data_IF_490636713432
#
_entry.id   IF_490636713432
#
_cell.length_a   1.000
_cell.length_b   1.000
_cell.length_c   1.000
_cell.angle_alpha   90.00
_cell.angle_beta   90.00
_cell.angle_gamma   90.00
#
_symmetry.space_group_name_H-M   'P 1'
#
loop_
_entity.id
_entity.type
_entity.pdbx_description
1 polymer ?
#
# COMPACT_ATOMS: atom_id res chain seq x y z
N UNK A 1 5.83 17.25 -4.86
CA UNK A 1 4.97 17.79 -3.48
C UNK A 1 5.97 19.36 -3.50
N UNK A 2 4.78 20.61 -3.63
CA UNK A 2 4.95 22.05 -3.36
C UNK A 2 4.11 22.45 -1.72
N UNK A 3 4.85 23.31 -1.47
CA UNK A 3 4.59 24.49 -0.39
C UNK A 3 3.96 25.07 -0.40
N UNK A 4 2.81 25.39 -0.08
CA UNK A 4 1.80 26.43 -0.15
C UNK A 4 2.60 27.86 -0.01
N UNK A 5 3.52 27.63 0.94
CA UNK A 5 3.96 28.66 1.75
C UNK A 5 5.54 28.44 2.23
N UNK A 6 6.47 28.92 1.09
CA UNK A 6 8.33 29.12 1.40
C UNK A 6 8.74 29.58 2.46
N UNK A 7 8.12 30.66 2.76
CA UNK A 7 8.60 31.61 3.46
C UNK A 7 8.79 31.14 5.14
N UNK A 8 7.48 30.28 5.14
CA UNK A 8 6.76 29.63 6.34
C UNK A 8 6.24 28.94 6.03
N UNK A 9 7.07 27.73 6.15
CA UNK A 9 6.54 26.05 5.37
C UNK A 9 6.34 25.28 6.54
N UNK A 10 6.06 25.52 7.51
CA UNK A 10 4.80 25.07 8.96
C UNK A 10 3.63 25.71 9.09
N UNK A 11 3.64 26.95 8.53
CA UNK A 11 2.16 27.48 8.60
C UNK A 11 1.52 27.46 7.63
N UNK A 12 1.63 26.68 6.34
CA UNK A 12 1.11 26.73 5.18
C UNK A 12 0.68 24.77 5.00
N UNK A 13 0.19 24.38 3.72
CA UNK A 13 -0.04 23.41 3.61
C UNK A 13 1.07 23.13 2.57
N UNK A 14 0.92 21.21 2.10
CA UNK A 14 1.57 20.61 1.40
C UNK A 14 0.68 20.03 0.12
N UNK A 15 0.58 20.76 -0.78
CA UNK A 15 0.69 19.94 -2.46
C UNK A 15 1.23 19.15 -2.46
N UNK A 16 0.05 17.80 -3.04
CA UNK A 16 1.52 16.58 -3.94
C UNK A 16 0.36 16.57 -4.83
N UNK A 17 2.30 17.02 -6.38
CA UNK A 17 1.44 16.88 -7.56
C UNK A 17 2.05 15.34 -8.23
N UNK A 18 1.18 14.54 -8.98
CA UNK A 18 1.09 13.49 -9.56
C UNK A 18 1.68 13.73 -10.95
N UNK A 19 2.71 13.19 -11.50
CA UNK A 19 2.88 12.58 -12.96
C UNK A 19 3.08 10.96 -12.77
N UNK A 20 2.14 10.80 -13.65
CA UNK A 20 1.88 9.40 -14.28
C UNK A 20 2.85 9.60 -15.92
N UNK A 21 3.43 8.17 -16.53
CA UNK A 21 4.02 8.88 -18.26
C UNK A 21 2.75 8.64 -18.77
N UNK A 22 3.12 9.33 -19.42
CA UNK A 22 2.38 10.11 -20.70
C UNK A 22 0.93 10.56 -20.62
N UNK A 23 0.97 11.38 -18.66
CA UNK A 23 0.05 12.15 -18.29
C UNK A 23 0.65 13.49 -17.76
N UNK A 24 -0.13 14.55 -17.99
CA UNK A 24 -0.03 15.82 -17.57
C UNK A 24 0.15 15.78 -16.02
N UNK A 25 1.20 16.66 -15.35
CA UNK A 25 0.74 16.42 -13.95
C UNK A 25 -0.52 17.30 -13.18
N UNK A 26 -0.96 16.47 -12.65
CA UNK A 26 -1.84 16.58 -11.87
C UNK A 26 -1.97 16.61 -10.16
N UNK A 27 -2.65 17.56 -9.53
CA UNK A 27 -2.89 17.49 -7.67
C UNK A 27 -3.76 16.30 -7.86
N UNK A 28 -3.36 16.01 -6.32
CA UNK A 28 -3.96 14.55 -6.21
C UNK A 28 -5.50 14.69 -5.62
N UNK A 29 -5.66 15.82 -5.20
CA UNK A 29 -7.54 15.90 -5.02
C UNK A 29 -8.31 15.50 -6.83
N UNK A 30 -7.47 15.61 -7.79
CA UNK A 30 -8.20 16.03 -9.43
C UNK A 30 -7.77 14.38 -9.96
N UNK A 31 -6.84 13.57 -8.65
CA UNK A 31 -6.78 11.80 -9.19
C UNK A 31 -7.80 11.36 -9.19
N UNK A 32 -7.84 9.94 -9.95
CA UNK A 32 -8.65 8.73 -10.18
C UNK A 32 -8.12 8.41 -8.68
N UNK A 33 -9.58 7.54 -7.98
CA UNK A 33 -9.29 7.02 -6.94
C UNK A 33 -7.93 5.87 -6.96
N UNK A 34 -7.98 4.83 -8.12
CA UNK A 34 -6.53 4.39 -8.28
C UNK A 34 -5.17 5.34 -8.14
N UNK A 35 -5.49 5.52 -8.76
CA UNK A 35 -4.20 6.72 -8.96
C UNK A 35 -3.87 7.85 -7.58
N UNK A 36 -5.12 7.78 -6.65
CA UNK A 36 -4.66 8.28 -5.62
C UNK A 36 -4.28 7.09 -4.65
N UNK A 37 -4.82 5.93 -4.32
CA UNK A 37 -4.03 4.72 -3.84
C UNK A 37 -2.77 4.18 -4.13
N UNK A 38 -2.10 4.51 -5.77
CA UNK A 38 -0.93 4.33 -5.80
C UNK A 38 -0.42 5.17 -5.11
N UNK A 39 -0.14 6.67 -5.09
CA UNK A 39 0.53 7.92 -5.27
C UNK A 39 0.66 7.82 -3.52
N UNK A 40 -0.60 7.31 -2.65
CA UNK A 40 -0.22 6.93 -1.30
C UNK A 40 0.31 6.25 -0.94
N UNK A 41 0.42 4.86 -1.36
CA UNK A 41 1.10 4.03 -1.30
C UNK A 41 2.81 4.18 -1.57
N UNK A 42 2.99 4.92 -2.85
CA UNK A 42 4.80 5.63 -2.98
C UNK A 42 4.85 6.30 -1.86
N UNK A 43 4.13 7.32 -1.51
CA UNK A 43 4.45 8.24 -0.48
C UNK A 43 4.76 7.69 0.86
N UNK A 44 4.24 6.61 1.79
CA UNK A 44 4.38 6.25 2.62
C UNK A 44 5.37 5.35 2.64
N UNK A 45 5.92 4.21 1.47
CA UNK A 45 7.12 3.86 1.65
C UNK A 45 8.07 4.59 0.80
N UNK A 46 8.27 5.81 0.49
CA UNK A 46 8.95 6.68 0.80
C UNK A 46 9.53 7.72 2.18
N UNK A 47 8.39 7.54 2.87
CA UNK A 47 9.08 7.80 4.05
C UNK A 47 9.61 6.69 4.95
N UNK A 48 9.38 5.64 4.75
CA UNK A 48 9.73 4.11 5.11
C UNK A 48 11.15 4.15 4.97
N UNK A 49 11.82 4.80 3.67
CA UNK A 49 13.10 5.20 3.11
C UNK A 49 14.14 5.63 3.88
N UNK A 50 12.98 6.84 4.72
CA UNK A 50 13.86 7.87 5.30
C UNK A 50 14.05 7.45 6.93
N UNK A 51 13.01 6.99 7.61
CA UNK A 51 13.12 6.25 8.75
C UNK A 51 11.90 5.04 8.49
N UNK A 52 12.93 3.80 8.92
CA UNK A 52 12.36 2.85 8.74
C UNK A 52 11.58 2.43 10.61
N UNK A 53 10.39 1.86 9.92
CA UNK A 53 10.00 1.68 11.38
C UNK A 53 9.89 -0.11 11.41
N UNK A 54 9.94 -0.90 12.52
CA UNK A 54 9.97 -2.13 12.58
C UNK A 54 8.53 -2.70 12.31
N UNK A 55 7.70 -2.61 12.15
CA UNK A 55 6.46 -2.73 11.46
C UNK A 55 5.54 -2.25 10.98
N UNK A 56 4.76 -2.22 9.97
CA UNK A 56 3.33 -1.59 9.22
C UNK A 56 2.47 -2.25 9.50
N UNK A 57 1.15 -1.35 9.35
CA UNK A 57 -0.12 -2.31 9.20
C UNK A 57 -0.85 -1.44 8.02
N UNK A 58 -1.33 -2.30 7.12
CA UNK A 58 -2.02 -1.80 6.09
C UNK A 58 -3.50 -2.34 5.64
N UNK A 59 -4.62 -1.41 6.04
CA UNK A 59 -5.82 -2.19 5.53
C UNK A 59 -5.98 -1.58 4.06
N UNK A 60 -6.73 -2.50 3.24
CA UNK A 60 -6.89 -2.43 1.89
C UNK A 60 -6.49 -1.73 0.92
N UNK A 61 -5.11 -1.36 1.53
CA UNK A 61 -4.48 -0.37 0.01
C UNK A 61 -4.39 -0.17 -1.17
N UNK A 62 -4.79 -2.20 -1.72
CA UNK A 62 -4.77 -2.40 -3.27
C UNK A 62 -6.42 -2.48 -2.85
N UNK A 63 -7.40 -2.37 -2.84
CA UNK A 63 -9.04 -2.16 -3.40
C UNK A 63 -9.16 -1.07 -4.23
N UNK A 64 -8.72 0.18 -4.80
CA UNK A 64 -9.09 0.53 -5.71
C UNK A 64 -7.56 0.25 -7.03
N UNK A 65 -6.85 -0.25 -6.95
CA UNK A 65 -5.66 -0.77 -8.12
C UNK A 65 -6.55 -1.89 -8.68
N UNK A 66 -6.21 -1.73 -10.28
CA UNK A 66 -6.11 -2.24 -11.25
C UNK A 66 -5.50 -3.52 -10.55
N UNK A 67 -4.90 -5.14 -11.82
CA UNK A 67 -4.43 -6.23 -11.13
C UNK A 67 -3.20 -5.95 -11.39
N UNK A 68 -2.50 -5.07 -12.52
CA UNK A 68 -1.58 -5.01 -12.60
C UNK A 68 -0.37 -4.37 -11.64
N UNK A 69 -1.05 -3.24 -11.03
CA UNK A 69 -1.10 -2.25 -9.94
C UNK A 69 -0.93 -3.33 -8.50
N UNK A 70 -1.72 -3.83 -8.35
CA UNK A 70 -1.82 -4.86 -7.36
C UNK A 70 -0.66 -5.68 -7.03
N UNK A 71 -0.74 -6.45 -8.71
CA UNK A 71 0.69 -7.27 -8.54
C UNK A 71 2.31 -6.16 -8.02
N UNK A 72 2.62 -5.29 -8.80
CA UNK A 72 3.37 -4.12 -8.33
C UNK A 72 3.70 -4.04 -6.95
N UNK A 73 2.10 -3.60 -6.54
CA UNK A 73 2.83 -3.43 -5.26
C UNK A 73 2.45 -4.90 -4.07
N UNK A 74 2.16 -5.77 -4.55
CA UNK A 74 2.54 -7.08 -3.79
C UNK A 74 3.80 -7.75 -3.97
N UNK A 75 4.66 -7.57 -5.46
CA UNK A 75 5.58 -7.08 -5.05
C UNK A 75 6.63 -6.82 -4.59
N UNK A 76 6.48 -5.13 -4.69
CA UNK A 76 6.88 -4.04 -3.40
C UNK A 76 6.91 -4.55 -2.16
N UNK A 77 6.14 -4.67 -1.87
CA UNK A 77 6.14 -5.05 0.10
C UNK A 77 6.82 -5.91 0.24
N UNK A 78 6.58 -7.37 -1.00
CA UNK A 78 7.25 -8.13 -0.46
C UNK A 78 8.93 -8.27 -0.31
N UNK A 79 9.49 -7.62 -1.12
CA UNK A 79 10.97 -7.29 -1.29
C UNK A 79 11.41 -6.41 -0.10
N UNK A 80 10.60 -5.27 0.23
CA UNK A 80 10.61 -4.55 2.12
C UNK A 80 10.25 -5.17 2.70
N UNK A 81 9.40 -6.69 2.89
CA UNK A 81 9.50 -7.14 3.99
C UNK A 81 10.89 -7.99 4.78
N UNK A 82 11.62 -7.78 3.85
CA UNK A 82 13.37 -8.09 4.28
C UNK A 82 13.89 -7.67 5.48
N UNK A 83 13.79 -6.41 5.63
CA UNK A 83 13.75 -5.04 6.61
C UNK A 83 12.86 -4.87 7.47
N UNK A 84 11.65 -4.92 7.04
CA UNK A 84 10.63 -4.73 7.96
C UNK A 84 9.82 -5.83 8.20
N UNK A 85 8.38 -5.86 8.73
CA UNK A 85 7.50 -6.46 8.77
C UNK A 85 6.08 -6.07 8.10
N UNK A 86 5.42 -6.45 7.64
CA UNK A 86 4.05 -6.06 7.00
C UNK A 86 3.15 -7.17 7.31
N UNK A 87 1.99 -6.37 8.07
CA UNK A 87 0.91 -6.72 8.09
C UNK A 87 0.08 -6.19 7.04
N UNK A 88 -0.80 -7.03 6.06
CA UNK A 88 -1.62 -6.52 5.15
C UNK A 88 -2.91 -7.14 5.08
N UNK A 89 -4.35 -6.50 5.61
CA UNK A 89 -5.18 -6.97 5.25
C UNK A 89 -5.78 -7.07 3.90
N UNK A 90 -5.95 -8.16 3.04
CA UNK A 90 -6.75 -6.79 1.38
C UNK A 90 -7.38 -8.85 0.97
N UNK A 91 -8.38 -8.48 0.45
CA UNK A 91 -9.42 -9.42 -0.42
C UNK A 91 -9.03 -9.96 -1.82
N UNK A 92 -7.76 -9.41 -1.73
CA UNK A 92 -7.31 -9.64 -3.26
C UNK A 92 -6.01 -11.01 -3.28
N UNK A 93 -6.46 -11.80 -4.29
CA UNK A 93 -5.52 -13.34 -4.34
C UNK A 93 -3.88 -12.82 -4.51
N UNK A 94 -4.04 -11.65 -5.52
CA UNK A 94 -2.38 -11.34 -6.24
C UNK A 94 -1.22 -11.11 -4.44
N UNK A 95 -2.11 -10.17 -3.82
CA UNK A 95 -1.22 -9.83 -2.75
C UNK A 95 -1.58 -11.06 -1.63
N UNK A 96 -2.29 -12.19 -1.66
CA UNK A 96 -2.53 -13.04 -0.49
C UNK A 96 -1.28 -13.96 -0.92
N UNK A 97 -0.97 -14.42 -2.28
CA UNK A 97 -0.16 -15.10 -2.45
C UNK A 97 0.92 -14.40 -2.45
N UNK A 98 1.48 -13.41 -2.40
CA UNK A 98 2.63 -13.08 -2.25
C UNK A 98 3.04 -13.00 -0.53
N UNK A 99 2.52 -13.52 0.37
CA UNK A 99 2.50 -13.16 1.68
C UNK A 99 3.35 -14.36 2.13
N UNK A 100 4.21 -14.23 3.33
CA UNK A 100 4.96 -15.20 4.04
C UNK A 100 3.68 -16.18 4.48
N UNK A 101 2.92 -15.55 5.08
CA UNK A 101 1.95 -16.21 6.21
C UNK A 101 0.97 -15.45 5.96
N UNK A 102 -0.21 -16.42 5.77
CA UNK A 102 -1.86 -16.06 5.64
C UNK A 102 -2.48 -16.29 6.71
N UNK A 103 -3.55 -15.15 7.59
CA UNK A 103 -4.49 -15.71 8.56
C UNK A 103 -5.93 -15.42 7.64
N UNK A 104 -6.37 -16.73 7.81
CA UNK A 104 -7.73 -16.06 7.37
C UNK A 104 -8.69 -15.58 8.23
N UNK A 105 -9.84 -15.15 8.20
CA UNK A 105 -10.73 -14.65 9.47
C UNK A 105 -11.87 -14.83 8.40
N UNK A 106 -12.75 -15.64 9.26
CA UNK A 106 -14.54 -15.80 8.87
C UNK A 106 -15.06 -15.95 10.05
N UNK A 107 -16.58 -15.89 9.85
CA UNK A 107 -17.27 -15.94 10.75
C UNK A 107 -18.29 -17.36 11.36
N UNK A 108 -17.81 -17.85 12.01
CA UNK A 108 -18.50 -19.37 12.93
C UNK A 108 -19.53 -19.10 14.26
N UNK A 109 -20.57 -19.43 13.67
CA UNK A 109 -21.88 -19.14 15.06
C UNK A 109 -21.83 -17.91 15.55
N UNK A 110 -21.27 -16.80 14.41
CA UNK A 110 -22.00 -15.73 15.09
C UNK A 110 -20.78 -15.24 15.60
N UNK A 111 -19.65 -15.68 15.57
CA UNK A 111 -18.02 -15.39 16.32
C UNK A 111 -17.13 -15.22 15.17
N UNK A 112 -16.34 -14.58 15.02
CA UNK A 112 -15.00 -14.53 13.79
C UNK A 112 -14.35 -15.31 14.70
N UNK A 113 -13.65 -16.10 13.34
CA UNK A 113 -12.52 -16.95 14.14
C UNK A 113 -11.22 -16.78 12.64
N UNK A 114 -10.46 -17.24 13.42
CA UNK A 114 -9.08 -16.93 12.72
C UNK A 114 -8.07 -18.26 12.66
N UNK A 115 -7.73 -18.59 11.13
CA UNK A 115 -6.90 -19.50 10.91
C UNK A 115 -5.78 -19.34 10.40
N UNK A 116 -4.76 -20.16 10.78
CA UNK A 116 -3.24 -20.11 9.73
C UNK A 116 -3.65 -20.83 8.59
N UNK A 117 -3.16 -19.69 7.61
CA UNK A 117 -3.36 -20.99 6.60
C UNK A 117 -1.74 -20.87 6.14
N UNK A 118 -0.96 -21.86 5.80
CA UNK A 118 0.70 -21.94 5.30
C UNK A 118 0.35 -20.84 3.95
N UNK A 119 1.47 -20.61 4.12
CA UNK A 119 1.93 -19.95 2.55
C UNK A 119 2.01 -20.92 1.55
N UNK A 120 0.95 -20.59 0.68
CA UNK A 120 0.94 -21.11 -0.93
C UNK A 120 2.18 -21.03 -1.60
N UNK A 121 3.06 -22.07 -1.18
CA UNK A 121 4.46 -22.23 -2.21
C UNK A 121 3.97 -22.14 -3.32
N UNK A 122 4.09 -20.95 -3.76
CA UNK A 122 4.29 -20.70 -5.71
C UNK A 122 4.64 -21.86 -6.52
N UNK A 123 3.88 -22.60 -6.75
CA UNK A 123 5.07 -24.04 -7.91
C UNK A 123 5.27 -23.25 -8.49
N UNK A 124 6.43 -23.36 -9.11
CA UNK A 124 7.14 -23.15 -10.22
C UNK A 124 7.04 -23.35 -11.46
#
# INVERSE_FOLDING_TARGET
>A
MVLENLDKPFEGGLDMLLQFPDKAELGVSSASGGEKSVATVCFLLALQDIRQLPFYIFDEIDAHLDDLNSQRLADLLKTRSKNSQFMVISLRDTTVSRANRVYGVFVQDGSSQVVTIPAMVAAK
#
